data_IF_928072865504
#
_entry.id   IF_928072865504
#
_cell.length_a   1.000
_cell.length_b   1.000
_cell.length_c   1.000
_cell.angle_alpha   90.00
_cell.angle_beta   90.00
_cell.angle_gamma   90.00
#
_symmetry.space_group_name_H-M   'P 1'
#
loop_
_entity.id
_entity.type
_entity.pdbx_description
1 polymer ?
#
# COMPACT_ATOMS: atom_id res chain seq x y z
N UNK A 1 0.85 -8.90 -5.71
CA UNK A 1 0.75 -8.06 -4.83
C UNK A 1 2.23 -7.71 -3.99
N UNK A 2 2.94 -9.14 -4.22
CA UNK A 2 4.69 -8.20 -3.78
C UNK A 2 5.72 -7.87 -4.63
N UNK A 3 5.40 -7.87 -6.15
CA UNK A 3 6.58 -7.30 -7.01
C UNK A 3 7.24 -5.87 -6.75
N UNK A 4 6.11 -4.69 -6.90
CA UNK A 4 6.55 -3.80 -6.80
C UNK A 4 6.99 -3.19 -4.95
N UNK A 5 6.84 -4.26 -4.09
CA UNK A 5 7.33 -3.62 -2.91
C UNK A 5 8.84 -4.30 -2.85
N UNK A 6 9.03 -5.47 -3.51
CA UNK A 6 10.24 -6.06 -3.22
C UNK A 6 10.65 -5.33 -4.92
N UNK A 7 10.86 -4.53 -5.90
CA UNK A 7 11.44 -3.98 -6.56
C UNK A 7 11.87 -2.66 -5.77
N UNK A 8 11.73 -2.41 -5.02
CA UNK A 8 11.66 -0.95 -4.83
C UNK A 8 12.95 -1.03 -3.66
N UNK A 9 13.11 -2.64 -2.65
CA UNK A 9 13.86 -2.71 -1.59
C UNK A 9 13.32 -2.12 -0.37
N UNK A 10 11.53 -2.08 -0.63
CA UNK A 10 11.19 -1.76 0.24
C UNK A 10 10.23 -2.75 0.98
N UNK A 11 10.08 -2.81 2.47
CA UNK A 11 9.53 -4.02 2.78
C UNK A 11 8.12 -3.63 3.79
N UNK A 12 6.80 -4.59 3.17
CA UNK A 12 5.98 -4.45 3.98
C UNK A 12 5.38 -3.74 5.29
N UNK A 13 6.73 -3.85 6.75
CA UNK A 13 6.94 -2.93 7.85
C UNK A 13 7.08 -1.47 7.65
N UNK A 14 8.24 -1.03 6.30
CA UNK A 14 8.76 0.21 6.02
C UNK A 14 7.34 1.08 5.37
N UNK A 15 6.48 0.27 4.49
CA UNK A 15 5.45 0.83 4.33
C UNK A 15 4.33 1.25 5.25
N UNK A 16 3.58 0.51 6.22
CA UNK A 16 3.54 0.45 7.18
C UNK A 16 3.69 1.67 7.85
N UNK A 17 4.77 2.11 8.50
CA UNK A 17 5.62 3.28 9.10
C UNK A 17 5.36 4.25 8.04
N UNK A 18 5.44 4.35 6.73
CA UNK A 18 5.31 5.56 6.19
C UNK A 18 4.11 5.88 6.01
N UNK A 19 3.38 5.30 5.45
CA UNK A 19 1.70 5.41 5.85
C UNK A 19 1.48 5.34 7.09
N UNK A 20 1.51 5.37 8.16
CA UNK A 20 0.59 5.48 9.15
C UNK A 20 0.20 4.20 9.70
N UNK A 21 0.49 3.43 9.01
CA UNK A 21 -0.81 1.84 8.80
C UNK A 21 -0.35 1.18 9.74
N UNK A 22 -0.58 0.50 10.90
CA UNK A 22 -0.46 -0.60 11.38
C UNK A 22 0.19 -1.77 11.02
N UNK A 23 0.90 -2.43 11.23
CA UNK A 23 1.40 -3.05 10.32
C UNK A 23 0.82 -4.37 10.34
N UNK A 24 0.04 -5.08 11.49
CA UNK A 24 -0.93 -5.83 11.52
C UNK A 24 -2.25 -5.52 10.54
N UNK A 25 -2.75 -3.73 10.78
CA UNK A 25 -3.72 -3.71 9.33
C UNK A 25 -3.39 -3.63 7.99
N UNK A 26 -1.84 -3.51 7.62
CA UNK A 26 -1.73 -3.83 6.70
C UNK A 26 -1.56 -4.81 6.07
N UNK A 27 -1.08 -5.61 6.64
CA UNK A 27 -0.74 -7.36 6.45
C UNK A 27 -2.50 -7.71 6.32
N UNK A 28 -3.40 -7.33 7.14
CA UNK A 28 -4.76 -7.91 6.95
C UNK A 28 -5.29 -7.38 5.61
N UNK A 29 -5.06 -6.05 5.16
CA UNK A 29 -5.81 -5.17 3.85
C UNK A 29 -5.01 -5.82 3.08
N UNK A 30 -3.85 -6.45 2.78
CA UNK A 30 -2.80 -7.23 1.73
C UNK A 30 -3.40 -8.91 1.57
N UNK A 31 -4.22 -9.44 2.89
CA UNK A 31 -4.27 -10.69 2.71
C UNK A 31 -5.63 -10.51 2.07
N UNK A 32 -6.86 -9.39 1.79
CA UNK A 32 -8.01 -9.30 1.32
C UNK A 32 -8.43 -10.01 2.73
N UNK A 33 -8.42 -9.56 4.05
CA UNK A 33 -9.42 -9.81 5.45
C UNK A 33 -9.85 -8.56 5.92
N UNK A 34 -9.72 -7.23 5.05
CA UNK A 34 -10.32 -6.11 5.14
C UNK A 34 -10.08 -5.35 3.72
N UNK A 35 -11.03 -4.14 3.67
CA UNK A 35 -10.63 -3.08 2.48
C UNK A 35 -9.87 -2.00 2.53
N UNK A 36 -9.07 -1.95 1.05
CA UNK A 36 -8.67 -0.52 1.72
C UNK A 36 -9.51 0.72 1.34
N UNK A 37 -9.21 1.65 2.40
CA UNK A 37 -10.35 3.05 1.99
C UNK A 37 -9.67 3.73 0.89
N UNK A 38 -9.98 5.25 0.97
CA UNK A 38 -9.70 5.88 -0.01
C UNK A 38 -8.48 6.66 0.37
N UNK A 39 -8.19 7.17 1.90
CA UNK A 39 -7.75 7.93 2.65
C UNK A 39 -5.85 6.33 3.13
N UNK A 40 -6.18 5.30 3.23
CA UNK A 40 -4.81 4.77 2.87
C UNK A 40 -4.05 4.56 1.57
N UNK A 41 -5.04 4.40 0.72
CA UNK A 41 -4.78 4.66 -0.89
C UNK A 41 -3.78 6.04 -1.06
N UNK A 42 -4.63 6.82 -0.48
CA UNK A 42 -3.62 8.44 -0.58
C UNK A 42 -2.50 8.21 0.38
N UNK A 43 -2.27 7.79 1.39
CA UNK A 43 -1.66 7.34 2.66
C UNK A 43 -0.14 6.84 1.88
N UNK A 44 -0.78 5.69 1.11
CA UNK A 44 0.49 4.26 0.72
C UNK A 44 1.12 5.15 -0.41
N UNK A 45 0.18 5.84 -1.31
CA UNK A 45 0.60 6.46 -2.33
C UNK A 45 1.75 7.43 -2.08
N UNK A 46 1.50 8.67 -1.34
CA UNK A 46 2.50 9.65 -0.77
C UNK A 46 3.69 9.34 0.08
N UNK A 47 3.50 8.00 0.31
CA UNK A 47 4.88 7.18 1.07
C UNK A 47 5.62 6.43 -0.16
N UNK A 48 5.36 6.02 -1.28
CA UNK A 48 5.75 5.58 -1.90
C UNK A 48 6.41 6.63 -3.15
N UNK A 49 5.70 8.06 -3.46
CA UNK A 49 6.34 8.62 -3.77
C UNK A 49 5.34 9.16 -6.03
N UNK A 50 3.90 8.18 -5.33
CA UNK A 50 3.92 8.20 -6.73
C UNK A 50 2.25 8.34 -6.82
N UNK A 51 1.95 8.79 -8.00
CA UNK A 51 0.11 8.96 -8.23
C UNK A 51 -1.28 8.32 -7.67
N UNK A 52 -1.95 8.47 -6.72
CA UNK A 52 -2.64 7.22 -6.55
C UNK A 52 -3.33 6.38 -7.65
N UNK A 53 -3.48 6.83 -8.19
CA UNK A 53 -4.14 6.36 -9.74
C UNK A 53 -2.84 5.16 -10.67
N UNK A 54 -1.84 5.08 -9.81
CA UNK A 54 -0.65 4.13 -9.86
C UNK A 54 -0.84 2.69 -9.31
N UNK A 55 -2.00 3.11 -7.96
CA UNK A 55 -1.97 2.47 -6.97
C UNK A 55 -3.39 1.35 -7.31
N UNK A 56 -4.43 2.22 -8.56
CA UNK A 56 -5.72 1.74 -9.24
C UNK A 56 -5.28 1.17 -10.19
N UNK A 57 -5.75 -0.84 -10.09
CA UNK A 57 -5.77 -0.81 -11.22
C UNK A 57 -6.50 -0.60 -12.55
N UNK A 58 -5.33 -0.53 -13.67
CA UNK A 58 -6.30 0.35 -15.25
C UNK A 58 -7.42 0.05 -15.42
N UNK A 59 -8.88 0.55 -15.83
CA UNK A 59 -9.78 0.47 -16.11
C UNK A 59 -9.78 -0.75 -17.32
N UNK A 60 -10.46 -1.59 -17.37
CA UNK A 60 -10.04 -2.17 -18.47
C UNK A 60 -11.09 -2.40 -19.60
#
# INVERSE_FOLDING_TARGET
>A
MSDELVASGRTPQWLAEQAGISAKALRSKLAMRADFTVVDLADIAHALGIPVSELVPPER
#
